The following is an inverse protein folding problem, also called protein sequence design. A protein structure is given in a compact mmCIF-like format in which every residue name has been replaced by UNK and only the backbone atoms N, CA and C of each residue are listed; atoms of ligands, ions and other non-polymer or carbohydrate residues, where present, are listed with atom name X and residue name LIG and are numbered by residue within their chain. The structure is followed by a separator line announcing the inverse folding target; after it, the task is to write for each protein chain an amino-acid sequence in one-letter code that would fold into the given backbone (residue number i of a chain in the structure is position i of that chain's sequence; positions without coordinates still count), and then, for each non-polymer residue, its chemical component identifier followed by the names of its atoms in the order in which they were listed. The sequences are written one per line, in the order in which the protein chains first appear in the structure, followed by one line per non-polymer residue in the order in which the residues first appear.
data_IF_452293697522
#
_entry.id   IF_452293697522
#
_cell.length_a   1.000
_cell.length_b   1.000
_cell.length_c   1.000
_cell.angle_alpha   90.00
_cell.angle_beta   90.00
_cell.angle_gamma   90.00
#
_symmetry.space_group_name_H-M   'P 1'
#
loop_
_entity.id
_entity.type
_entity.pdbx_description
1 polymer ?
#
# COMPACT_ATOMS: atom_id res chain seq x y z
N UNK A 1 12.49 -16.41 -5.51
CA UNK A 1 12.02 -16.13 -3.71
C UNK A 1 10.91 -15.55 -3.22
N UNK A 2 10.02 -14.82 -4.50
CA UNK A 2 8.22 -14.91 -4.28
C UNK A 2 7.71 -15.99 -4.21
N UNK A 3 7.84 -16.92 -5.28
CA UNK A 3 6.72 -17.96 -5.28
C UNK A 3 6.50 -18.43 -4.03
N UNK A 4 7.51 -18.63 -2.62
CA UNK A 4 7.10 -19.44 -1.51
C UNK A 4 6.41 -19.07 -0.89
N UNK A 5 6.29 -17.46 -0.72
CA UNK A 5 4.99 -16.74 0.16
C UNK A 5 3.89 -17.08 -0.26
N UNK A 6 3.38 -16.91 -1.39
CA UNK A 6 1.81 -16.87 -1.95
C UNK A 6 1.62 -17.92 -1.16
N UNK A 7 0.24 -18.44 -0.55
CA UNK A 7 -0.74 -19.07 -0.43
C UNK A 7 -1.45 -19.28 -1.63
N UNK A 8 -1.49 -20.16 -2.13
CA UNK A 8 -1.98 -21.25 -3.19
C UNK A 8 -3.49 -21.66 -3.25
N UNK A 9 -4.18 -22.16 -1.92
CA UNK A 9 -5.20 -22.12 -0.64
C UNK A 9 -6.38 -21.17 -0.98
N UNK A 10 -7.06 -21.86 -0.25
CA UNK A 10 -8.26 -20.40 0.01
C UNK A 10 -8.28 -19.25 0.85
N UNK A 11 -6.46 -19.45 1.16
CA UNK A 11 -6.44 -17.52 2.05
C UNK A 11 -5.74 -16.67 1.49
N UNK A 12 -5.48 -17.09 -0.03
CA UNK A 12 -5.46 -16.31 -1.44
C UNK A 12 -6.28 -15.09 -1.08
N UNK A 13 -5.95 -13.88 -1.23
CA UNK A 13 -7.37 -13.01 -1.32
C UNK A 13 -7.99 -12.83 -2.95
N UNK A 14 -7.05 -13.20 -3.92
CA UNK A 14 -7.79 -13.09 -5.09
C UNK A 14 -8.89 -14.43 -5.31
N UNK A 15 -8.26 -15.90 -4.75
CA UNK A 15 -9.58 -17.01 -4.33
C UNK A 15 -10.83 -16.46 -3.55
N UNK A 16 -10.10 -15.60 -2.38
CA UNK A 16 -11.48 -15.24 -1.47
C UNK A 16 -12.11 -14.41 -2.65
N UNK A 17 -11.71 -13.09 -2.80
CA UNK A 17 -12.57 -12.66 -4.22
C UNK A 17 -13.54 -13.63 -5.24
N UNK A 18 -12.75 -14.24 -5.86
CA UNK A 18 -14.30 -15.03 -6.33
C UNK A 18 -14.99 -16.10 -5.90
N UNK A 19 -14.77 -16.11 -4.35
CA UNK A 19 -15.94 -17.31 -3.94
C UNK A 19 -16.68 -15.79 -3.04
N UNK A 20 -16.09 -14.78 -2.84
CA UNK A 20 -17.28 -13.49 -2.41
C UNK A 20 -18.52 -13.41 -3.47
N UNK A 21 -17.69 -13.22 -5.33
CA UNK A 21 -18.40 -12.56 -5.85
C UNK A 21 -19.46 -13.77 -6.17
N UNK A 22 -19.35 -15.06 -6.21
CA UNK A 22 -19.69 -16.30 -6.27
C UNK A 22 -20.63 -16.61 -5.08
N UNK A 23 -20.86 -16.40 -3.82
CA UNK A 23 -21.82 -16.30 -3.10
C UNK A 23 -22.39 -14.80 -2.74
N UNK A 24 -22.37 -14.14 -3.38
CA UNK A 24 -22.98 -12.57 -3.30
C UNK A 24 -23.89 -12.80 -4.57
N UNK A 25 -23.55 -13.32 -6.30
CA UNK A 25 -24.19 -13.20 -7.23
C UNK A 25 -24.61 -14.17 -6.95
N UNK A 26 -24.63 -15.86 -6.56
CA UNK A 26 -25.28 -16.96 -6.85
C UNK A 26 -24.30 -17.70 -8.10
N UNK A 27 -23.50 -16.85 -9.06
CA UNK A 27 -23.05 -16.95 -10.21
C UNK A 27 -22.20 -18.88 -9.88
N UNK A 28 -22.01 -19.92 -10.72
CA UNK A 28 -21.91 -21.38 -10.87
C UNK A 28 -21.02 -21.20 -11.43
N UNK A 29 -20.18 -20.17 -12.36
CA UNK A 29 -19.19 -20.31 -13.29
C UNK A 29 -17.90 -20.29 -12.28
N UNK A 30 -17.02 -21.08 -12.92
CA UNK A 30 -15.61 -21.40 -12.63
C UNK A 30 -14.46 -19.87 -13.63
N UNK A 31 -13.38 -19.87 -13.44
CA UNK A 31 -12.17 -19.29 -13.59
C UNK A 31 -10.92 -20.04 -13.43
N UNK A 32 -9.77 -19.66 -14.55
CA UNK A 32 -8.76 -19.71 -14.09
C UNK A 32 -7.87 -18.44 -13.69
N UNK A 33 -7.35 -19.18 -12.84
CA UNK A 33 -6.58 -17.81 -12.17
C UNK A 33 -5.33 -17.84 -12.43
N UNK A 34 -4.59 -16.83 -13.17
CA UNK A 34 -3.21 -16.46 -13.14
C UNK A 34 -2.65 -15.23 -12.53
N UNK A 35 -2.00 -15.49 -11.50
CA UNK A 35 -1.67 -14.11 -10.63
C UNK A 35 0.24 -14.10 -10.49
N UNK A 36 0.22 -13.30 -11.22
CA UNK A 36 1.90 -12.41 -11.41
C UNK A 36 2.01 -11.71 -10.48
N UNK A 37 2.75 -11.93 -9.57
CA UNK A 37 3.30 -10.90 -8.32
C UNK A 37 4.39 -10.10 -8.70
N UNK A 38 4.06 -8.70 -8.69
CA UNK A 38 5.01 -7.65 -9.07
C UNK A 38 5.16 -7.24 -7.91
N UNK A 39 4.09 -6.53 -7.02
CA UNK A 39 4.17 -6.24 -5.33
C UNK A 39 4.74 -6.79 -4.80
N UNK A 40 6.51 -6.68 -3.74
CA UNK A 40 6.55 -7.37 -3.07
C UNK A 40 5.37 -7.51 -2.01
N UNK A 41 5.57 -9.27 -1.46
CA UNK A 41 5.00 -9.72 -0.66
C UNK A 41 5.27 -9.61 1.32
N UNK A 42 4.45 -9.19 2.24
CA UNK A 42 4.65 -9.00 3.54
C UNK A 42 5.44 -7.51 3.48
N UNK A 43 4.83 -6.18 2.69
CA UNK A 43 5.62 -4.86 2.41
C UNK A 43 4.74 -4.05 2.83
N UNK A 44 3.86 -3.75 3.43
CA UNK A 44 3.37 -2.49 3.59
C UNK A 44 2.65 -1.78 2.80
N UNK A 45 2.63 -2.56 1.43
CA UNK A 45 2.05 -1.80 0.10
C UNK A 45 0.84 -2.79 -0.62
N UNK A 46 0.28 -3.33 0.84
CA UNK A 46 -1.60 -3.24 -0.51
C UNK A 46 -1.44 -4.37 -1.26
N UNK A 47 -0.36 -4.89 -1.25
CA UNK A 47 -0.23 -5.79 -2.91
C UNK A 47 -1.60 -6.98 -2.57
N UNK A 48 -1.35 -7.56 -1.63
CA UNK A 48 -2.70 -8.83 -1.69
C UNK A 48 -3.67 -8.03 -1.50
N UNK A 49 -4.34 -7.16 -1.27
CA UNK A 49 -5.65 -6.03 -1.29
C UNK A 49 -5.98 -5.57 -2.75
N UNK A 50 -5.08 -5.16 -3.45
CA UNK A 50 -5.00 -4.92 -4.75
C UNK A 50 -5.15 -6.44 -5.62
N UNK A 51 -4.55 -7.59 -5.39
CA UNK A 51 -5.29 -8.63 -6.57
C UNK A 51 -6.53 -8.91 -6.24
N UNK A 52 -7.03 -8.62 -5.07
CA UNK A 52 -8.81 -8.89 -4.51
C UNK A 52 -9.26 -7.92 -5.26
N UNK A 53 -9.19 -6.76 -5.05
CA UNK A 53 -9.72 -5.29 -6.21
C UNK A 53 -9.81 -5.86 -7.97
N UNK A 54 -9.02 -6.38 -7.98
CA UNK A 54 -8.02 -6.71 -9.71
C UNK A 54 -9.34 -8.07 -9.95
N UNK A 55 -8.83 -8.93 -9.11
CA UNK A 55 -10.28 -9.88 -9.36
C UNK A 55 -11.88 -9.26 -9.15
N UNK A 56 -12.11 -8.48 -7.92
CA UNK A 56 -13.64 -8.39 -7.88
C UNK A 56 -14.18 -7.53 -9.65
N UNK A 57 -13.07 -6.42 -10.10
CA UNK A 57 -13.42 -5.88 -11.55
C UNK A 57 -13.44 -6.62 -12.57
N UNK A 58 -12.45 -7.59 -12.22
CA UNK A 58 -12.22 -8.98 -13.44
C UNK A 58 -13.06 -9.89 -13.50
N UNK A 59 -13.57 -10.31 -12.87
CA UNK A 59 -15.05 -11.02 -12.94
C UNK A 59 -16.36 -10.59 -12.55
N UNK A 60 -16.27 -9.30 -12.71
CA UNK A 60 -17.72 -8.75 -12.86
C UNK A 60 -17.58 -8.32 -14.79
N UNK A 61 -16.14 -8.06 -15.54
CA UNK A 61 -16.59 -7.66 -16.59
C UNK A 61 -16.64 -9.38 -17.33
N UNK A 62 -15.66 -10.03 -16.43
CA UNK A 62 -15.33 -11.38 -17.15
C UNK A 62 -17.02 -12.49 -17.19
N UNK A 63 -17.83 -12.21 -16.15
CA UNK A 63 -19.07 -13.32 -16.30
C UNK A 63 -20.36 -12.02 -16.35
N UNK A 64 -20.01 -11.06 -17.01
CA UNK A 64 -21.46 -9.98 -17.01
C UNK A 64 -21.91 -9.75 -15.89
N UNK A 65 -21.61 -9.68 -14.93
CA UNK A 65 -22.39 -9.75 -13.82
C UNK A 65 -23.10 -8.35 -13.16
N UNK A 66 -22.50 -7.47 -14.06
CA UNK A 66 -23.18 -5.71 -14.08
C UNK A 66 -23.33 -5.27 -12.72
N UNK A 67 -22.25 -6.19 -11.48
CA UNK A 67 -22.18 -5.45 -10.30
C UNK A 67 -22.18 -3.69 -10.49
N UNK A 68 -22.76 -2.78 -9.61
CA UNK A 68 -22.24 -1.61 -9.12
C UNK A 68 -21.16 -1.90 -8.58
N UNK A 69 -20.64 -0.07 -8.75
CA UNK A 69 -19.66 -0.07 -8.03
C UNK A 69 -19.61 0.04 -5.97
N UNK A 70 -20.78 0.18 -5.61
CA UNK A 70 -21.88 -0.08 -4.59
C UNK A 70 -20.97 -1.32 -4.03
N UNK A 71 -21.77 -2.83 -4.88
CA UNK A 71 -21.92 -3.81 -4.51
C UNK A 71 -20.35 -4.34 -4.72
N UNK A 72 -19.97 -3.59 -5.66
CA UNK A 72 -18.13 -4.03 -5.44
C UNK A 72 -17.33 -3.76 -4.51
N UNK A 73 -17.85 -2.20 -3.78
CA UNK A 73 -17.06 -2.09 -2.42
C UNK A 73 -17.55 -2.97 -1.34
N UNK A 74 -18.92 -3.04 -1.35
CA UNK A 74 -19.39 -3.92 -0.03
C UNK A 74 -18.96 -5.08 -0.05
N UNK A 75 -18.89 -5.60 -1.49
CA UNK A 75 -17.45 -7.35 -1.48
C UNK A 75 -16.75 -6.62 -1.03
N UNK A 76 -15.96 -6.03 -1.49
CA UNK A 76 -14.54 -5.72 -1.68
C UNK A 76 -14.46 -5.48 0.27
N UNK A 77 -14.99 -4.66 0.91
CA UNK A 77 -15.23 -4.53 2.47
C UNK A 77 -14.88 -5.82 3.37
N UNK A 78 -15.95 -7.09 2.79
CA UNK A 78 -15.47 -8.48 3.43
C UNK A 78 -14.01 -8.87 3.40
N UNK A 79 -13.52 -8.50 2.65
CA UNK A 79 -12.17 -9.23 1.86
C UNK A 79 -11.29 -8.48 2.91
N UNK A 80 -11.03 -7.49 3.29
CA UNK A 80 -9.81 -6.77 3.81
C UNK A 80 -10.58 -4.36 3.59
N UNK A 81 -10.02 -4.31 4.68
CA UNK A 81 -10.18 -2.60 4.83
C UNK A 81 -9.51 -1.74 3.84
N UNK A 82 -8.21 -2.35 3.47
CA UNK A 82 -7.48 -1.58 1.86
C UNK A 82 -8.22 -2.14 0.56
N UNK A 83 -8.72 -3.13 0.26
CA UNK A 83 -10.02 -3.41 -0.97
C UNK A 83 -10.77 -2.14 -1.66
N UNK A 84 -11.62 -1.93 -1.01
CA UNK A 84 -12.52 -0.27 -1.15
C UNK A 84 -11.83 0.27 -1.88
N UNK A 85 -10.35 1.16 -0.89
CA UNK A 85 -9.60 1.78 -1.50
C UNK A 85 -8.86 1.60 -3.01
N UNK A 86 -8.54 0.48 -3.13
CA UNK A 86 -7.59 -0.25 -4.30
C UNK A 86 -8.92 -0.35 -5.82
N UNK A 87 -10.15 -0.80 -5.13
CA UNK A 87 -10.99 -0.42 -6.32
C UNK A 87 -11.89 0.69 -6.59
N UNK A 88 -11.24 2.36 -6.55
CA UNK A 88 -11.48 3.51 -6.74
C UNK A 88 -10.05 3.83 -6.88
N UNK A 89 -8.97 3.44 -6.25
CA UNK A 89 -7.71 4.59 -6.35
C UNK A 89 -7.93 5.85 -6.04
N UNK A 90 -7.13 6.84 -6.49
CA UNK A 90 -7.04 8.10 -6.10
C UNK A 90 -6.12 8.42 -4.51
N UNK A 91 -6.66 9.23 -3.74
CA UNK A 91 -6.41 10.16 -2.91
C UNK A 91 -7.49 10.06 -1.66
N UNK A 92 -7.75 9.28 -0.48
CA UNK A 92 -8.64 8.99 0.58
C UNK A 92 -8.02 9.10 1.60
N UNK A 93 -9.07 9.71 2.79
CA UNK A 93 -8.79 9.85 4.55
C UNK A 93 -9.60 8.33 4.46
N UNK A 94 -8.69 7.56 5.33
CA UNK A 94 -9.68 6.36 5.98
C UNK A 94 -9.66 6.58 7.12
N UNK A 95 -11.38 6.20 7.63
CA UNK A 95 -11.63 5.87 9.00
C UNK A 95 -11.72 4.77 9.38
N UNK A 96 -12.28 4.31 10.74
CA UNK A 96 -12.50 3.11 11.14
C UNK A 96 -11.50 1.80 11.27
N UNK A 97 -11.90 1.47 10.93
CA UNK A 97 -10.45 0.47 10.68
C UNK A 97 -9.83 0.52 9.31
N UNK A 98 -10.15 1.49 8.68
CA UNK A 98 -9.60 2.68 7.13
C UNK A 98 -10.52 1.86 5.92
N UNK A 99 -11.88 1.59 6.19
CA UNK A 99 -12.26 1.00 5.34
C UNK A 99 -13.72 2.05 4.92
N UNK A 100 -13.75 3.30 6.06
CA UNK A 100 -14.67 4.39 5.59
C UNK A 100 -13.98 5.55 5.03
N UNK A 101 -14.17 5.51 3.73
CA UNK A 101 -13.17 6.45 2.85
C UNK A 101 -13.83 7.81 2.74
N UNK A 102 -13.23 9.00 2.71
CA UNK A 102 -13.71 10.05 2.37
C UNK A 102 -12.50 10.90 1.19
N UNK A 103 -12.60 10.93 0.05
CA UNK A 103 -12.17 11.25 -1.25
C UNK A 103 -11.86 12.74 -1.24
N UNK A 104 -10.77 12.86 -1.48
CA UNK A 104 -9.89 14.64 -1.57
C UNK A 104 -9.14 14.65 -3.11
N UNK A 105 -8.66 15.94 -3.75
CA UNK A 105 -8.26 15.82 -4.86
C UNK A 105 -6.81 15.19 -4.64
N UNK A 106 -6.55 14.63 -5.63
CA UNK A 106 -5.07 13.65 -5.48
C UNK A 106 -4.18 15.13 -6.00
N UNK A 107 -2.38 14.79 -5.60
CA UNK A 107 -1.87 15.25 -6.31
C UNK A 107 -1.46 15.68 -7.26
N UNK A 108 -0.30 15.88 -8.12
CA UNK A 108 0.04 15.52 -9.39
C UNK A 108 0.97 14.46 -9.41
N UNK A 109 0.72 13.67 -10.26
CA UNK A 109 1.98 12.56 -9.99
C UNK A 109 3.34 12.83 -10.00
N UNK A 110 3.93 12.27 -8.55
CA UNK A 110 5.12 12.42 -8.13
C UNK A 110 6.36 11.31 -8.01
N UNK A 111 7.49 11.00 -8.73
CA UNK A 111 8.74 9.90 -8.52
C UNK A 111 8.69 9.73 -7.03
N UNK A 112 9.03 8.11 -6.98
CA UNK A 112 8.74 7.79 -5.50
C UNK A 112 9.99 6.80 -6.17
N UNK A 113 10.93 6.48 -4.74
CA UNK A 113 11.73 5.11 -4.65
C UNK A 113 11.08 4.44 -3.64
N UNK A 114 10.58 3.44 -3.83
CA UNK A 114 10.38 2.35 -2.47
C UNK A 114 11.30 1.60 -1.73
N UNK A 115 11.55 1.59 -0.86
CA UNK A 115 13.02 0.81 -0.77
C UNK A 115 12.47 -0.48 1.03
N UNK A 116 12.53 -1.30 0.20
CA UNK A 116 12.53 -3.01 1.11
C UNK A 116 13.95 -3.10 1.54
N UNK A 117 13.79 -3.53 3.24
CA UNK A 117 15.10 -3.88 3.84
C UNK A 117 14.75 -5.46 3.75
N UNK A 118 15.79 -6.23 4.33
CA UNK A 118 15.08 -7.83 4.13
C UNK A 118 14.99 -8.22 5.44
N UNK A 119 14.08 -7.53 6.10
CA UNK A 119 13.14 -7.70 7.41
C UNK A 119 11.80 -8.05 6.88
N UNK A 120 11.32 -8.90 7.81
CA UNK A 120 9.84 -9.38 7.18
C UNK A 120 8.96 -8.97 8.91
N UNK A 121 7.82 -8.16 8.41
CA UNK A 121 6.65 -8.14 9.15
C UNK A 121 5.55 -8.26 8.94
N UNK A 122 5.49 -9.38 9.71
CA UNK A 122 3.89 -9.78 9.58
C UNK A 122 3.09 -9.10 10.06
N UNK A 123 2.22 -8.75 9.03
CA UNK A 123 0.97 -7.28 9.69
C UNK A 123 0.37 -7.84 10.54
N UNK A 124 -0.38 -9.11 10.66
CA UNK A 124 -0.94 -9.63 12.38
C UNK A 124 -0.33 -8.55 13.28
N UNK A 125 1.46 -9.33 12.60
CA UNK A 125 1.91 -9.08 14.55
C UNK A 125 2.01 -7.60 14.50
N UNK A 126 2.23 -6.85 13.38
CA UNK A 126 2.32 -5.47 14.01
C UNK A 126 0.99 -4.88 14.27
N UNK A 127 -0.33 -5.54 13.79
CA UNK A 127 -1.18 -4.66 14.34
C UNK A 127 -1.91 -5.54 15.73
N UNK A 128 -0.77 -6.53 16.27
CA UNK A 128 -1.14 -6.90 17.75
C UNK A 128 -0.66 -6.07 18.82
N UNK A 129 0.74 -5.72 18.11
CA UNK A 129 1.53 -4.33 19.06
C UNK A 129 0.87 -3.13 19.69
N UNK A 130 -0.24 -3.02 18.45
CA UNK A 130 -1.01 -1.48 18.67
C UNK A 130 -2.15 -1.91 19.69
N UNK A 131 -2.05 -1.04 21.09
CA UNK A 131 -2.75 -0.64 21.95
C UNK A 131 -3.94 0.75 21.64
N UNK A 132 -4.08 1.12 20.15
CA UNK A 132 -5.15 2.02 19.70
C UNK A 132 -5.07 3.50 20.60
N UNK A 133 -3.33 3.85 21.22
CA UNK A 133 -3.05 4.59 21.43
C UNK A 133 -1.86 5.06 20.98
N UNK A 134 -1.76 6.39 20.05
CA UNK A 134 -0.48 7.43 19.10
C UNK A 134 -0.66 8.78 19.25
N UNK A 135 0.42 9.45 19.71
CA UNK A 135 0.26 10.30 19.79
C UNK A 135 0.46 10.92 18.78
N UNK A 136 1.08 11.07 17.09
CA UNK A 136 1.52 11.36 16.31
C UNK A 136 0.14 11.39 15.31
N UNK A 137 -0.95 11.02 15.65
CA UNK A 137 -2.24 10.31 14.78
C UNK A 137 -3.06 11.64 14.31
N UNK A 138 -3.12 12.35 15.97
CA UNK A 138 -4.65 13.07 16.19
C UNK A 138 -4.14 14.45 15.22
N UNK A 139 -3.01 15.43 15.25
CA UNK A 139 -2.53 16.10 14.41
C UNK A 139 -2.51 16.28 13.08
N UNK A 140 -2.06 15.13 12.57
CA UNK A 140 -1.26 14.97 11.75
C UNK A 140 -1.76 15.21 10.25
N UNK A 141 -3.17 14.06 10.30
CA UNK A 141 -4.02 14.38 9.19
C UNK A 141 -4.76 15.27 8.51
N UNK A 142 -5.07 15.96 9.26
CA UNK A 142 -5.76 17.30 8.66
C UNK A 142 -4.75 18.15 7.75
N UNK A 143 -3.28 18.39 8.73
CA UNK A 143 -2.18 18.82 7.80
C UNK A 143 -1.48 18.12 6.75
N UNK A 144 -1.87 16.92 6.64
CA UNK A 144 -1.33 16.05 5.81
C UNK A 144 -2.36 16.52 4.37
N UNK A 145 -3.43 16.79 4.54
CA UNK A 145 -4.32 16.71 4.00
C UNK A 145 -4.52 18.10 3.11
N UNK A 146 -4.32 18.92 4.17
CA UNK A 146 -4.24 20.19 3.33
C UNK A 146 -3.38 20.42 2.53
N UNK A 147 -2.19 19.95 2.82
CA UNK A 147 -0.34 20.20 1.81
C UNK A 147 -0.58 19.10 0.85
N UNK A 148 -1.56 18.40 0.36
CA UNK A 148 -1.46 17.37 -0.29
C UNK A 148 -2.45 18.12 -1.19
N UNK A 149 -3.63 18.80 -1.21
CA UNK A 149 -4.88 19.73 -1.27
C UNK A 149 -3.56 20.91 -2.17
N UNK A 150 -2.69 21.41 -1.76
CA UNK A 150 -1.97 22.13 -2.44
C UNK A 150 -0.84 21.78 -3.18
N UNK A 151 -0.69 20.45 -3.51
CA UNK A 151 0.52 19.76 -4.21
C UNK A 151 1.49 19.88 -3.59
N UNK A 152 1.84 20.04 -2.46
CA UNK A 152 2.99 20.11 -1.49
C UNK A 152 3.26 18.73 -0.76
N UNK A 153 3.78 17.83 -1.88
CA UNK A 153 4.17 16.74 -0.93
C UNK A 153 4.82 16.57 -0.50
N UNK A 154 6.10 17.38 -0.66
CA UNK A 154 6.99 17.57 0.55
C UNK A 154 6.56 17.99 1.79
N UNK A 155 5.84 19.07 1.95
CA UNK A 155 5.67 19.29 3.47
C UNK A 155 4.78 18.08 4.09
N UNK A 156 3.48 17.55 2.94
CA UNK A 156 2.67 16.41 3.24
C UNK A 156 3.73 14.79 3.88
N UNK A 157 4.96 14.93 3.31
CA UNK A 157 5.74 13.64 3.70
C UNK A 157 6.40 14.25 5.19
N UNK A 158 6.56 15.40 5.00
CA UNK A 158 7.47 15.46 6.31
C UNK A 158 6.96 15.70 7.30
N UNK A 159 5.06 16.12 7.29
CA UNK A 159 4.06 16.10 8.44
C UNK A 159 3.36 14.83 8.57
N UNK A 160 3.78 13.63 7.86
CA UNK A 160 3.18 12.53 8.22
C UNK A 160 3.97 11.67 9.33
N UNK A 161 3.22 11.12 9.42
CA UNK A 161 3.49 9.95 10.92
C UNK A 161 3.44 8.55 10.22
N UNK A 162 3.70 7.28 10.84
CA UNK A 162 3.64 6.21 11.04
C UNK A 162 3.33 5.70 12.23
N UNK A 163 2.83 5.45 12.90
CA UNK A 163 2.25 4.55 14.30
C UNK A 163 3.02 3.25 14.10
N UNK A 164 2.94 2.50 13.25
CA UNK A 164 4.14 1.73 12.97
C UNK A 164 5.43 1.39 12.92
N UNK A 165 6.43 2.93 12.79
CA UNK A 165 7.52 3.27 13.08
C UNK A 165 7.96 3.24 14.08
N UNK A 166 6.79 3.95 15.24
CA UNK A 166 7.15 4.07 16.81
C UNK A 166 7.05 2.52 17.65
N UNK A 167 6.51 1.85 16.65
CA UNK A 167 6.26 0.19 17.41
C UNK A 167 7.15 -0.76 16.85
N UNK A 168 7.66 -0.79 15.64
CA UNK A 168 8.69 -1.61 15.01
C UNK A 168 10.30 -1.31 15.09
N UNK A 169 10.24 -0.14 14.72
CA UNK A 169 11.96 0.91 15.51
C UNK A 169 12.66 0.34 16.37
N UNK A 170 12.17 0.19 17.48
CA UNK A 170 12.93 -0.40 18.62
C UNK A 170 13.55 -1.46 18.81
N UNK A 171 12.55 -2.20 17.78
CA UNK A 171 13.18 -4.15 17.50
C UNK A 171 13.70 -4.30 16.38
N UNK A 172 14.06 -2.98 15.00
CA UNK A 172 14.69 -3.51 14.09
C UNK A 172 15.09 -2.06 13.44
N UNK A 173 16.44 -2.47 13.89
CA UNK A 173 17.70 -1.37 13.73
C UNK A 173 17.59 -1.28 12.10
N UNK A 174 17.27 -2.04 11.41
CA UNK A 174 17.52 -1.67 9.98
C UNK A 174 16.13 -1.48 9.18
N UNK A 175 15.65 -0.89 9.96
CA UNK A 175 14.01 -0.30 9.53
C UNK A 175 14.97 0.72 9.79
N UNK A 176 15.47 1.95 11.04
CA UNK A 176 15.96 2.60 11.58
C UNK A 176 17.11 2.96 10.69
N UNK A 177 18.26 2.81 9.94
CA UNK A 177 19.13 2.57 9.16
C UNK A 177 18.77 2.57 7.91
N UNK A 178 17.62 2.14 7.25
CA UNK A 178 16.81 2.34 6.04
C UNK A 178 16.45 3.74 6.17
N UNK A 179 15.63 4.14 7.09
CA UNK A 179 15.01 5.64 7.07
C UNK A 179 15.98 6.88 7.05
N UNK A 180 17.08 6.45 8.17
CA UNK A 180 18.09 7.21 8.20
C UNK A 180 18.81 7.50 6.61
N UNK A 181 18.84 6.17 6.38
CA UNK A 181 20.19 7.06 5.09
C UNK A 181 19.39 7.77 4.13
N UNK A 182 18.08 7.83 3.79
CA UNK A 182 17.19 9.00 2.69
C UNK A 182 16.82 10.26 3.86
N UNK A 183 16.55 10.34 5.06
CA UNK A 183 16.58 11.68 5.31
C UNK A 183 17.44 12.07 5.82
N UNK A 184 18.63 12.04 6.31
CA UNK A 184 20.39 12.10 6.32
C UNK A 184 20.38 12.95 4.65
N UNK A 185 19.95 12.40 3.70
CA UNK A 185 20.15 13.21 2.25
C UNK A 185 19.47 14.19 2.08
N UNK A 186 18.28 14.30 2.75
CA UNK A 186 17.39 15.92 2.27
C UNK A 186 15.87 14.55 1.79
N UNK A 187 15.81 13.38 1.72
CA UNK A 187 14.82 13.43 1.27
C UNK A 187 13.71 12.85 2.06
N UNK A 188 12.65 13.35 2.14
CA UNK A 188 11.66 13.00 2.71
C UNK A 188 11.22 11.73 2.56
N UNK A 189 10.90 10.76 3.82
CA UNK A 189 10.98 9.30 3.54
C UNK A 189 9.88 9.13 4.82
N UNK A 190 9.55 8.22 4.11
CA UNK A 190 7.61 7.54 5.60
C UNK A 190 7.94 6.32 5.24
N UNK A 191 7.56 5.17 6.05
CA UNK A 191 7.50 3.57 5.98
C UNK A 191 5.74 3.25 5.76
N UNK A 192 5.71 2.79 4.98
CA UNK A 192 3.99 2.84 4.24
C UNK A 192 3.48 1.33 5.38
N UNK A 193 2.12 1.42 5.65
CA UNK A 193 1.64 0.55 6.33
C UNK A 193 2.34 -0.13 7.38
N UNK A 194 2.20 -1.37 7.30
CA UNK A 194 2.46 -2.29 8.79
C UNK A 194 4.25 -2.62 8.33
N UNK A 195 4.59 -1.72 6.61
CA UNK A 195 6.14 -1.48 7.08
C UNK A 195 5.98 -2.66 6.17
N UNK A 196 7.60 -3.27 5.88
CA UNK A 196 8.66 -2.66 6.08
C UNK A 196 9.60 -1.38 5.16
N UNK A 197 8.85 -1.30 4.27
CA UNK A 197 8.86 -0.53 3.41
C UNK A 197 8.76 0.96 3.08
N UNK A 198 10.54 1.38 3.08
CA UNK A 198 10.06 3.00 2.99
C UNK A 198 9.61 3.42 1.99
N UNK A 199 9.02 4.85 1.71
CA UNK A 199 8.20 5.31 0.42
C UNK A 199 9.63 6.51 0.40
N UNK A 200 10.28 6.65 -0.46
CA UNK A 200 11.30 8.31 -0.79
C UNK A 200 9.94 9.43 -1.62
N UNK A 201 10.21 10.18 -1.63
CA UNK A 201 9.79 11.46 -2.49
C UNK A 201 11.01 11.71 -3.24
N UNK A 202 10.88 11.50 -4.36
CA UNK A 202 11.82 12.62 -5.68
C UNK A 202 11.37 13.50 -6.27
N UNK A 203 12.08 14.34 -6.65
CA UNK A 203 11.70 15.62 -7.26
C UNK A 203 12.01 14.75 -9.03
N UNK A 204 12.89 14.31 -9.11
CA UNK A 204 13.40 13.78 -10.42
C UNK A 204 13.41 12.37 -10.71
N UNK A 205 12.94 11.57 -11.60
CA UNK A 205 13.70 9.79 -11.63
C UNK A 205 14.93 9.87 -11.62
N UNK A 206 16.07 10.45 -12.32
CA UNK A 206 17.67 10.20 -11.94
C UNK A 206 17.96 9.73 -10.54
N UNK A 207 17.19 10.59 -9.64
CA UNK A 207 17.61 10.54 -8.02
C UNK A 207 17.37 9.19 -7.97
N UNK A 208 16.67 8.59 -8.07
CA UNK A 208 16.14 6.74 -7.82
C UNK A 208 17.18 6.08 -7.88
N UNK A 209 17.74 6.41 -9.70
CA UNK A 209 19.35 5.78 -9.95
C UNK A 209 20.10 5.91 -9.18
N UNK A 210 20.79 7.02 -9.20
CA UNK A 210 21.47 7.79 -8.07
C UNK A 210 21.74 6.96 -6.76
N UNK A 211 20.47 6.92 -5.92
CA UNK A 211 20.22 6.28 -4.98
C UNK A 211 20.39 4.88 -4.33
N UNK A 212 19.80 4.05 -5.89
CA UNK A 212 19.58 2.87 -5.96
C UNK A 212 21.46 2.34 -5.92
N UNK A 213 21.92 3.09 -6.90
CA UNK A 213 23.65 3.01 -6.71
C UNK A 213 24.55 3.21 -5.06
N UNK A 214 24.14 3.97 -4.71
CA UNK A 214 24.35 4.93 -3.30
C UNK A 214 23.79 3.71 -2.05
N UNK A 215 23.11 3.18 -1.83
CA UNK A 215 22.18 2.17 -1.58
C UNK A 215 23.67 0.92 -1.56
N UNK A 216 23.64 0.61 -2.91
CA UNK A 216 24.96 -0.86 -3.36
C UNK A 216 25.98 -0.59 -2.61
N UNK A 217 26.44 1.05 -3.05
CA UNK A 217 27.85 0.84 -2.44
C UNK A 217 28.02 1.51 -0.89
N UNK A 218 26.87 1.81 -0.61
CA UNK A 218 27.00 1.40 1.03
C UNK A 218 26.90 -0.21 1.83
N UNK A 219 26.84 -1.10 0.38
CA UNK A 219 26.85 -2.63 0.81
C UNK A 219 25.44 -3.07 1.64
N UNK A 220 24.20 -2.57 1.42
CA UNK A 220 22.84 -2.58 1.45
C UNK A 220 22.40 -3.87 0.43
N UNK A 221 21.58 -4.41 0.79
CA UNK A 221 21.18 -5.12 -0.61
C UNK A 221 19.36 -5.22 -0.19
N UNK A 222 18.68 -4.26 0.00
CA UNK A 222 17.42 -3.67 0.07
C UNK A 222 16.58 -3.77 -1.23
N UNK A 223 15.93 -4.43 -1.54
CA UNK A 223 15.14 -4.05 -3.17
C UNK A 223 14.44 -2.44 -3.15
N UNK A 224 14.92 -2.51 -3.89
CA UNK A 224 14.69 -0.75 -4.54
C UNK A 224 14.19 -1.18 -5.56
N UNK A 225 12.61 -0.18 -5.84
CA UNK A 225 11.64 -0.22 -7.12
C UNK A 225 11.18 1.50 -7.21
N UNK A 226 11.27 1.73 -9.09
CA UNK A 226 11.18 3.37 -8.94
C UNK A 226 9.52 3.21 -9.36
N UNK A 227 8.89 3.99 -9.16
CA UNK A 227 7.35 4.39 -9.26
C UNK A 227 6.91 5.71 -9.52
N UNK A 228 5.63 5.96 -9.61
CA UNK A 228 5.48 7.44 -9.15
C UNK A 228 3.82 7.27 -8.36
N UNK A 229 3.33 8.04 -7.82
CA UNK A 229 1.60 8.32 -7.54
C UNK A 229 1.49 8.26 -8.92
N UNK A 230 -0.34 7.91 -8.56
CA UNK A 230 -0.97 7.82 -9.26
C UNK A 230 -2.21 8.36 -9.24
N UNK A 231 -3.14 8.90 -10.00
CA UNK A 231 -4.70 9.55 -9.65
C UNK A 231 -5.12 8.50 -9.96
N UNK A 232 -6.86 9.00 -9.69
CA UNK A 232 -8.11 8.21 -9.90
C UNK A 232 -7.98 7.61 -11.83
N UNK A 233 -7.76 8.94 -12.41
CA UNK A 233 -7.71 8.37 -13.72
C UNK A 233 -6.81 7.68 -14.43
N UNK A 234 -5.66 7.30 -13.81
CA UNK A 234 -4.56 6.28 -13.92
C UNK A 234 -5.17 4.70 -13.95
N UNK A 235 -5.95 4.55 -13.31
CA UNK A 235 -6.59 3.12 -12.68
C UNK A 235 -7.55 2.48 -14.49
N UNK A 236 -7.20 1.36 -15.06
CA UNK A 236 -7.31 0.42 -15.72
C UNK A 236 -8.97 0.19 -16.00
#
# INVERSE_FOLDING_TARGET
YMQKLVTYGEDNLALKALRAVQAYTGCKAGAAIHLLKRVPIQAGLGGGSADAAAMLLGLNRFWDLRLTQEELLNIGATLGSDVPFLLQGGTARGTGRGEILTYTQSPEPHWLLLAKPKVSVPTAAAYGRFNGKSEATKKTIDTVLSHMENNDLKSAFTSSANTFEELLFPDHEELVICKEFFTSRGYPTIMTGSGPTMVVLLNKPMEALQLQEEIKAAGHDWLSLITKTCTQEDLP
#
